data_IF_423046008641
#
_entry.id   IF_423046008641
#
_cell.length_a   1.000
_cell.length_b   1.000
_cell.length_c   1.000
_cell.angle_alpha   90.00
_cell.angle_beta   90.00
_cell.angle_gamma   90.00
#
_symmetry.space_group_name_H-M   'P 1'
#
loop_
_entity.id
_entity.type
_entity.pdbx_description
1 polymer ?
#
# COMPACT_ATOMS: atom_id res chain seq x y z
N UNK A 1 11.71 -27.91 6.91
CA UNK A 1 11.14 -28.31 6.24
C UNK A 1 9.22 -28.08 7.30
N UNK A 2 8.57 -27.61 5.90
CA UNK A 2 6.90 -27.82 6.27
C UNK A 2 6.55 -29.18 7.11
N UNK A 3 5.83 -28.95 8.26
CA UNK A 3 4.63 -30.49 8.64
C UNK A 3 3.24 -30.28 7.54
N UNK A 4 3.03 -31.48 6.94
CA UNK A 4 1.72 -31.43 6.18
C UNK A 4 0.54 -32.27 7.03
N UNK A 5 -0.61 -31.69 7.38
CA UNK A 5 -1.75 -32.24 7.82
C UNK A 5 -2.91 -32.36 7.09
N UNK A 6 -2.84 -33.84 6.05
CA UNK A 6 -4.42 -34.33 5.31
C UNK A 6 -5.26 -34.03 6.27
N UNK A 7 -6.33 -34.02 6.11
CA UNK A 7 -8.10 -34.04 6.63
C UNK A 7 -8.42 -34.42 5.47
N UNK A 8 -9.78 -34.97 6.16
CA UNK A 8 -10.55 -35.48 4.96
C UNK A 8 -11.21 -35.11 3.54
N UNK A 9 -11.66 -34.02 4.35
CA UNK A 9 -12.99 -33.21 3.46
C UNK A 9 -12.55 -31.62 4.06
N UNK A 10 -13.01 -30.53 3.62
CA UNK A 10 -12.97 -28.71 2.95
C UNK A 10 -13.53 -28.60 4.50
N UNK A 11 -14.54 -29.26 5.42
CA UNK A 11 -14.85 -28.77 6.34
C UNK A 11 -13.74 -28.64 7.86
N UNK A 12 -13.20 -29.67 7.96
CA UNK A 12 -12.15 -30.42 8.51
C UNK A 12 -11.51 -29.55 8.37
N UNK A 13 -10.51 -29.20 6.91
CA UNK A 13 -9.71 -28.04 6.42
C UNK A 13 -10.05 -26.77 7.03
N UNK A 14 -11.09 -26.49 7.14
CA UNK A 14 -11.51 -24.74 7.46
C UNK A 14 -11.71 -25.03 9.01
N UNK A 15 -12.05 -25.84 9.68
CA UNK A 15 -12.28 -26.36 10.86
C UNK A 15 -11.14 -26.25 11.26
N UNK A 16 -10.07 -27.26 11.29
CA UNK A 16 -8.64 -26.89 11.56
C UNK A 16 -7.99 -25.70 11.63
N UNK A 17 -7.89 -24.89 10.33
CA UNK A 17 -7.51 -23.58 9.88
C UNK A 17 -7.93 -22.34 11.41
N UNK A 18 -9.45 -22.71 11.89
CA UNK A 18 -9.47 -21.78 12.52
C UNK A 18 -9.35 -22.40 14.23
N UNK A 19 -9.38 -23.51 14.34
CA UNK A 19 -8.57 -23.68 15.71
C UNK A 19 -7.24 -23.77 15.76
N UNK A 20 -6.57 -23.71 14.79
CA UNK A 20 -5.21 -23.27 14.52
C UNK A 20 -4.66 -21.98 14.64
N UNK A 21 -5.54 -21.08 13.95
CA UNK A 21 -5.50 -19.68 14.72
C UNK A 21 -6.04 -19.52 15.89
N UNK A 22 -6.92 -19.89 16.41
CA UNK A 22 -7.10 -19.82 18.40
C UNK A 22 -6.57 -20.36 18.81
N UNK A 23 -6.09 -21.49 18.69
CA UNK A 23 -4.90 -21.87 19.01
C UNK A 23 -3.13 -20.73 19.12
N UNK A 24 -2.96 -20.13 18.35
CA UNK A 24 -1.67 -19.63 17.89
C UNK A 24 -1.86 -17.92 18.29
N UNK A 25 -2.95 -17.55 18.34
CA UNK A 25 -3.45 -16.34 18.65
C UNK A 25 -3.27 -15.21 17.92
N UNK A 26 -2.18 -14.89 16.65
CA UNK A 26 -1.67 -14.25 15.68
C UNK A 26 -2.89 -12.66 16.04
N UNK A 27 -1.90 -11.83 15.83
CA UNK A 27 -1.95 -10.73 16.19
C UNK A 27 -1.58 -9.86 14.61
N UNK A 28 -1.18 -10.61 13.87
CA UNK A 28 -0.73 -10.34 12.47
C UNK A 28 -1.59 -11.13 11.72
N UNK A 29 -2.31 -10.97 10.54
CA UNK A 29 -2.85 -11.57 9.52
C UNK A 29 -2.00 -10.98 8.29
N UNK A 30 -0.81 -11.83 7.15
CA UNK A 30 -0.56 -11.15 6.21
C UNK A 30 -0.76 -12.10 5.35
N UNK A 31 -1.14 -11.44 4.03
CA UNK A 31 -1.26 -12.27 2.74
C UNK A 31 -0.77 -11.53 1.36
N UNK A 32 -1.38 -11.83 0.07
CA UNK A 32 -1.33 -11.17 -1.09
C UNK A 32 -2.38 -11.47 -2.33
N UNK A 33 -3.02 -10.35 -1.58
CA UNK A 33 -4.15 -9.88 -2.25
C UNK A 33 -5.11 -10.14 -1.80
N UNK A 34 -5.41 -10.75 -0.61
CA UNK A 34 -6.28 -11.62 0.67
C UNK A 34 -7.57 -10.87 0.64
N UNK A 35 -7.45 -9.42 0.78
CA UNK A 35 -8.43 -8.45 0.60
C UNK A 35 -9.40 -8.93 -0.46
N UNK A 36 -9.48 -9.11 -1.51
CA UNK A 36 -10.09 -9.49 -2.83
C UNK A 36 -9.83 -11.00 -3.35
N UNK A 37 -9.51 -11.83 -2.73
CA UNK A 37 -9.68 -13.26 -2.65
C UNK A 37 -9.46 -14.32 -1.55
N UNK A 38 -8.13 -14.36 -1.07
CA UNK A 38 -8.80 -15.18 0.08
C UNK A 38 -9.23 -14.51 1.11
N UNK A 39 -9.79 -14.04 1.49
CA UNK A 39 -10.49 -13.56 2.82
C UNK A 39 -12.07 -14.19 2.45
N UNK A 40 -12.21 -13.11 1.41
CA UNK A 40 -13.78 -13.50 0.64
C UNK A 40 -14.12 -15.22 0.18
N UNK A 41 -13.03 -15.90 -0.30
CA UNK A 41 -13.32 -17.09 -0.34
C UNK A 41 -13.11 -17.93 0.72
N UNK A 42 -12.35 -17.50 1.52
CA UNK A 42 -12.72 -18.26 2.91
C UNK A 42 -13.79 -18.12 3.94
N UNK A 43 -14.35 -17.09 3.27
CA UNK A 43 -15.60 -16.59 4.14
C UNK A 43 -17.17 -17.10 3.29
N UNK A 44 -16.88 -17.00 2.16
CA UNK A 44 -17.89 -17.93 1.75
C UNK A 44 -18.20 -19.28 1.88
N UNK A 45 -17.17 -19.80 1.48
CA UNK A 45 -16.88 -21.48 2.18
C UNK A 45 -17.38 -21.76 3.40
N UNK A 46 -16.70 -20.97 4.39
CA UNK A 46 -17.00 -20.95 6.08
C UNK A 46 -18.46 -21.51 6.09
N UNK A 47 -19.15 -20.48 5.28
CA UNK A 47 -20.98 -19.94 5.19
C UNK A 47 -21.62 -20.99 4.50
N UNK A 48 -20.84 -21.38 3.87
CA UNK A 48 -21.62 -23.25 2.90
C UNK A 48 -21.75 -23.81 4.56
N UNK A 49 -20.57 -24.43 4.89
CA UNK A 49 -20.53 -24.81 6.28
C UNK A 49 -21.32 -24.22 7.76
N UNK A 50 -21.78 -23.45 7.19
CA UNK A 50 -22.52 -23.07 8.55
C UNK A 50 -21.31 -22.29 9.60
N UNK A 51 -20.33 -22.14 8.92
CA UNK A 51 -19.48 -21.30 10.02
C UNK A 51 -19.20 -19.97 9.86
N UNK A 52 -18.88 -19.24 10.73
CA UNK A 52 -18.65 -16.84 10.73
C UNK A 52 -17.42 -16.93 10.84
N UNK A 53 -16.46 -16.83 10.10
CA UNK A 53 -15.21 -16.29 9.56
C UNK A 53 -14.94 -14.77 10.91
N UNK A 54 -16.41 -14.30 11.14
CA UNK A 54 -15.63 -13.21 11.97
C UNK A 54 -15.81 -13.59 13.87
N UNK A 55 -16.69 -14.72 13.98
CA UNK A 55 -16.81 -15.22 15.04
C UNK A 55 -15.35 -16.49 15.51
N UNK A 56 -15.03 -16.72 14.38
CA UNK A 56 -13.94 -17.73 14.14
C UNK A 56 -12.86 -17.56 14.58
N UNK A 57 -12.34 -16.01 13.35
CA UNK A 57 -10.87 -15.34 13.17
C UNK A 57 -10.79 -14.42 13.68
N UNK A 58 -12.12 -13.13 14.39
CA UNK A 58 -12.16 -12.29 14.57
C UNK A 58 -11.87 -11.63 13.34
N UNK A 59 -12.13 -11.64 12.14
CA UNK A 59 -11.78 -11.40 10.65
C UNK A 59 -12.73 -10.82 10.29
N UNK A 60 -13.01 -8.93 9.54
CA UNK A 60 -14.32 -9.21 9.15
C UNK A 60 -14.81 -8.54 7.88
N UNK A 61 -15.43 -8.25 7.08
CA UNK A 61 -15.74 -7.46 5.84
C UNK A 61 -15.56 -5.82 6.29
N UNK A 62 -15.26 -4.92 6.05
CA UNK A 62 -15.87 -3.81 6.35
C UNK A 62 -16.43 -2.84 4.78
N UNK A 63 -16.83 -1.63 5.47
CA UNK A 63 -17.93 -1.12 4.18
C UNK A 63 -16.90 -0.98 2.79
N UNK A 64 -15.95 -0.75 2.85
CA UNK A 64 -15.11 -0.42 1.66
C UNK A 64 -14.70 -1.53 1.08
N UNK A 65 -15.44 -2.76 1.08
CA UNK A 65 -14.92 -4.33 1.14
C UNK A 65 -13.42 -4.39 1.32
N UNK A 66 -13.03 -4.37 2.04
CA UNK A 66 -11.43 -4.69 2.67
C UNK A 66 -11.76 -5.67 4.11
N UNK A 67 -10.82 -6.66 4.33
CA UNK A 67 -10.80 -7.87 5.46
C UNK A 67 -10.11 -7.04 6.44
N UNK A 68 -10.78 -6.74 7.54
CA UNK A 68 -10.04 -5.98 8.98
C UNK A 68 -10.51 -6.98 10.14
N UNK A 69 -9.13 -6.63 10.90
CA UNK A 69 -9.52 -7.63 12.09
C UNK A 69 -9.87 -6.67 13.62
N UNK A 70 -10.42 -7.53 14.66
CA UNK A 70 -10.79 -6.98 15.46
C UNK A 70 -10.16 -6.33 16.78
N UNK A 71 -8.79 -7.65 16.88
CA UNK A 71 -7.86 -7.84 18.04
C UNK A 71 -6.47 -7.96 17.03
N UNK A 72 -6.63 -8.19 15.65
CA UNK A 72 -5.35 -8.92 14.71
C UNK A 72 -5.66 -7.84 13.61
N UNK A 73 -4.39 -7.25 13.66
CA UNK A 73 -4.03 -6.59 11.82
C UNK A 73 -3.89 -7.59 10.85
N UNK A 74 -5.09 -6.74 10.00
CA UNK A 74 -4.60 -7.45 8.69
C UNK A 74 -3.84 -6.74 8.00
N UNK A 75 -2.73 -7.26 6.83
CA UNK A 75 -1.69 -6.60 6.49
C UNK A 75 -1.43 -7.40 5.17
N UNK A 76 -2.43 -6.53 4.13
CA UNK A 76 -2.06 -6.87 2.53
C UNK A 76 -1.15 -6.48 1.89
N UNK A 77 -0.25 -7.18 1.84
CA UNK A 77 1.30 -7.05 1.13
C UNK A 77 1.41 -6.36 -0.39
N UNK A 78 -0.21 -6.63 -0.63
CA UNK A 78 -0.45 -6.33 -2.11
C UNK A 78 -0.84 -4.55 -2.29
N UNK A 79 -0.99 -3.60 -1.45
CA UNK A 79 -1.57 -2.75 -1.48
C UNK A 79 0.13 -1.89 -1.11
N UNK A 80 0.93 -2.10 -0.09
CA UNK A 80 1.96 -1.49 -0.13
C UNK A 80 3.17 -2.10 -1.66
N UNK A 81 3.03 -3.10 -2.51
CA UNK A 81 3.36 -3.14 -3.84
C UNK A 81 2.60 -2.23 -4.72
N UNK A 82 1.01 -2.01 -4.22
CA UNK A 82 1.02 -0.94 -5.24
C UNK A 82 1.67 0.47 -5.41
N UNK A 83 1.90 0.60 -4.07
CA UNK A 83 1.57 1.98 -3.85
C UNK A 83 3.26 2.52 -3.57
N UNK A 84 4.01 1.73 -3.00
CA UNK A 84 4.84 1.99 -2.18
C UNK A 84 6.35 1.13 -2.92
N UNK A 85 6.50 0.05 -3.75
CA UNK A 85 7.40 -0.99 -4.28
C UNK A 85 8.17 -0.08 -5.29
N UNK A 86 7.39 0.89 -6.43
CA UNK A 86 8.15 1.28 -7.36
C UNK A 86 8.75 0.30 -8.68
N UNK A 87 7.49 -0.72 -8.32
CA UNK A 87 7.54 -1.59 -9.42
C UNK A 87 6.42 -1.28 -10.46
N UNK A 88 6.69 -1.44 -11.83
CA UNK A 88 5.50 -1.40 -12.99
C UNK A 88 4.22 -2.08 -12.52
N UNK A 89 3.44 -1.44 -13.29
CA UNK A 89 2.10 -2.43 -13.43
C UNK A 89 2.36 -3.72 -13.28
N UNK A 90 2.44 -4.37 -14.61
CA UNK A 90 2.85 -5.19 -15.16
C UNK A 90 4.00 -6.36 -14.43
N UNK A 91 4.36 -5.44 -13.39
CA UNK A 91 5.69 -6.35 -12.17
C UNK A 91 4.65 -6.62 -10.75
N UNK A 92 3.85 -6.13 -10.61
CA UNK A 92 2.92 -6.25 -9.32
C UNK A 92 2.18 -7.57 -8.87
N UNK A 93 2.68 -8.65 -9.55
CA UNK A 93 2.41 -10.15 -9.46
C UNK A 93 3.08 -10.63 -8.27
N UNK A 94 3.17 -11.63 -7.49
CA UNK A 94 3.85 -12.13 -6.60
C UNK A 94 5.02 -12.82 -7.02
N UNK A 95 4.99 -13.05 -8.13
CA UNK A 95 6.15 -14.49 -8.56
C UNK A 95 7.12 -12.79 -8.55
N UNK A 96 6.53 -11.64 -9.91
CA UNK A 96 7.58 -11.39 -10.50
C UNK A 96 8.34 -10.31 -8.90
N UNK A 97 7.15 -9.61 -7.95
CA UNK A 97 7.81 -9.14 -6.88
C UNK A 97 8.85 -10.31 -6.21
N UNK A 98 8.78 -11.39 -5.77
CA UNK A 98 9.83 -12.05 -5.50
C UNK A 98 10.64 -12.12 -6.07
N UNK A 99 11.05 -11.99 -7.59
CA UNK A 99 11.70 -11.90 -8.04
C UNK A 99 12.89 -10.54 -7.94
N UNK A 100 12.29 -9.79 -8.09
CA UNK A 100 12.87 -8.90 -8.32
C UNK A 100 13.21 -8.11 -6.71
N UNK A 101 12.50 -8.35 -5.75
CA UNK A 101 12.73 -7.63 -4.09
C UNK A 101 13.80 -9.10 -3.64
N UNK A 102 12.78 -9.84 -3.63
CA UNK A 102 13.83 -11.26 -2.68
C UNK A 102 15.19 -11.93 -3.42
N UNK A 103 14.98 -11.69 -4.52
CA UNK A 103 16.10 -12.31 -5.81
C UNK A 103 16.59 -13.51 -6.16
N UNK A 104 15.08 -14.57 -5.88
CA UNK A 104 15.02 -15.93 -5.96
C UNK A 104 13.86 -16.49 -7.24
N UNK A 105 14.22 -16.87 -7.93
CA UNK A 105 13.06 -17.20 -8.81
C UNK A 105 11.60 -18.15 -7.99
N UNK A 106 10.52 -17.90 -8.03
CA UNK A 106 9.60 -19.18 -7.16
C UNK A 106 9.22 -19.40 -7.27
N UNK A 107 8.94 -21.00 -6.95
CA UNK A 107 7.60 -22.34 -8.10
C UNK A 107 6.52 -21.26 -9.36
N UNK A 108 6.93 -21.80 -9.97
CA UNK A 108 5.66 -21.42 -11.32
C UNK A 108 4.71 -22.30 -11.62
N UNK A 109 3.05 -22.46 -11.81
CA UNK A 109 2.08 -23.24 -12.16
C UNK A 109 1.29 -22.23 -12.91
N UNK A 110 1.02 -22.91 -13.70
CA UNK A 110 -0.27 -21.99 -14.49
C UNK A 110 -1.62 -22.41 -13.98
N UNK A 111 -2.52 -21.31 -13.95
CA UNK A 111 -3.71 -20.85 -13.62
C UNK A 111 -4.94 -22.38 -13.26
N UNK A 112 -4.60 -22.58 -15.18
CA UNK A 112 -5.18 -23.58 -15.39
C UNK A 112 -4.54 -25.03 -15.30
N UNK A 113 -3.50 -25.04 -15.01
CA UNK A 113 -2.92 -26.30 -14.52
C UNK A 113 -3.02 -26.64 -13.00
N UNK A 114 -3.67 -26.15 -12.30
CA UNK A 114 -3.54 -26.31 -10.97
C UNK A 114 -4.35 -27.55 -10.76
N UNK A 115 -5.92 -27.32 -11.09
CA UNK A 115 -6.54 -28.61 -11.33
C UNK A 115 -6.31 -29.76 -11.37
N UNK A 116 -5.38 -30.03 -12.90
CA UNK A 116 -5.16 -31.53 -13.18
C UNK A 116 -3.82 -31.83 -12.34
N UNK A 117 -2.57 -31.03 -11.38
CA UNK A 117 -1.53 -31.12 -10.99
C UNK A 117 -2.32 -31.58 -9.43
N UNK A 118 -3.08 -31.17 -8.73
CA UNK A 118 -4.10 -31.21 -7.75
C UNK A 118 -4.13 -32.94 -7.77
N UNK A 119 -4.51 -33.41 -9.04
CA UNK A 119 -5.61 -34.86 -8.92
C UNK A 119 -4.37 -35.98 -9.28
N UNK A 120 -3.23 -35.14 -9.91
CA UNK A 120 -2.26 -35.93 -10.86
C UNK A 120 -0.67 -36.17 -9.65
N UNK A 121 -0.53 -34.79 -9.89
CA UNK A 121 0.72 -34.85 -8.58
C UNK A 121 0.45 -33.77 -7.52
N UNK A 122 -0.54 -33.98 -6.54
CA UNK A 122 -0.16 -33.34 -5.03
C UNK A 122 0.65 -32.52 -4.50
N UNK A 123 1.67 -33.89 -4.36
CA UNK A 123 2.78 -33.15 -4.17
C UNK A 123 3.34 -32.03 -4.37
N UNK A 124 3.53 -31.68 -5.94
CA UNK A 124 3.65 -30.73 -6.55
C UNK A 124 2.98 -29.25 -6.39
N UNK A 125 1.65 -29.47 -6.67
CA UNK A 125 0.74 -28.35 -5.80
C UNK A 125 1.34 -27.98 -4.82
N UNK A 126 1.20 -29.03 -3.34
CA UNK A 126 1.33 -28.63 -1.78
C UNK A 126 3.04 -27.92 -2.18
N UNK A 127 4.08 -28.39 -2.87
CA UNK A 127 4.68 -27.50 -2.93
C UNK A 127 5.28 -25.82 -3.33
N UNK A 128 3.77 -25.63 -4.11
CA UNK A 128 3.51 -24.46 -5.42
C UNK A 128 2.93 -23.94 -4.05
N UNK A 129 2.21 -24.40 -3.29
CA UNK A 129 1.10 -23.56 -1.92
C UNK A 129 2.31 -23.70 -0.96
N UNK A 130 3.15 -23.86 -0.36
CA UNK A 130 4.16 -23.59 0.43
C UNK A 130 5.19 -22.69 -0.27
N UNK A 131 5.50 -22.47 -1.48
CA UNK A 131 6.27 -21.74 -1.76
C UNK A 131 5.60 -19.95 -2.09
N UNK A 132 4.23 -19.81 -2.21
CA UNK A 132 3.13 -18.69 -2.37
C UNK A 132 3.66 -18.34 -1.09
N UNK A 133 3.18 -19.25 0.32
CA UNK A 133 3.32 -18.82 1.67
C UNK A 133 4.46 -18.24 1.97
N UNK A 134 5.64 -18.94 1.46
CA UNK A 134 7.10 -18.51 1.81
C UNK A 134 7.17 -17.00 1.18
N UNK A 135 7.02 -16.95 -0.22
CA UNK A 135 7.37 -16.01 -0.36
C UNK A 135 6.50 -14.57 -0.06
N UNK A 136 5.23 -15.23 0.49
CA UNK A 136 4.09 -14.16 1.39
C UNK A 136 5.14 -13.77 2.74
N UNK A 137 5.38 -14.94 3.36
CA UNK A 137 6.07 -14.34 4.67
C UNK A 137 7.73 -13.79 4.53
N UNK A 138 8.23 -14.03 3.73
CA UNK A 138 9.76 -13.75 3.55
C UNK A 138 9.97 -12.65 2.69
N UNK A 139 8.44 -11.90 2.19
CA UNK A 139 8.12 -10.62 1.30
C UNK A 139 7.38 -9.81 2.92
N UNK A 140 6.82 -10.40 3.68
CA UNK A 140 6.51 -9.93 5.13
C UNK A 140 7.74 -10.09 6.12
N UNK A 141 8.93 -10.62 5.97
CA UNK A 141 9.59 -10.70 6.68
C UNK A 141 10.96 -10.01 6.49
N UNK A 142 11.39 -10.42 5.23
CA UNK A 142 12.94 -9.91 4.17
C UNK A 142 12.87 -8.62 3.63
N UNK A 143 11.71 -7.88 3.64
CA UNK A 143 11.34 -6.53 2.62
C UNK A 143 11.06 -5.85 4.40
N UNK A 144 10.08 -6.63 5.04
CA UNK A 144 9.53 -5.86 5.94
C UNK A 144 10.54 -5.47 7.45
N UNK A 145 11.09 -6.02 7.52
CA UNK A 145 12.20 -5.91 8.65
C UNK A 145 13.14 -4.68 8.11
N UNK A 146 13.39 -4.25 7.33
CA UNK A 146 13.64 -3.36 6.83
C UNK A 146 12.67 -1.94 5.95
N UNK A 147 11.53 -2.22 5.73
CA UNK A 147 10.30 -1.48 5.01
C UNK A 147 9.31 -1.67 5.13
N UNK A 148 8.35 -2.76 5.74
CA UNK A 148 6.65 -2.40 5.85
C UNK A 148 6.53 -2.77 7.18
N UNK A 149 6.65 -3.61 8.26
CA UNK A 149 6.28 -3.88 9.53
C UNK A 149 6.50 -2.87 10.30
N UNK A 150 8.02 -2.32 10.12
CA UNK A 150 8.86 -1.34 10.84
C UNK A 150 8.34 -0.15 9.99
N UNK A 151 8.28 -0.31 8.91
CA UNK A 151 8.12 1.32 8.20
C UNK A 151 6.61 1.81 7.99
N UNK A 152 5.34 0.88 8.22
CA UNK A 152 4.09 0.97 8.34
C UNK A 152 3.82 1.45 10.32
N UNK A 153 4.36 0.18 10.62
CA UNK A 153 4.04 0.56 12.37
C UNK A 153 5.10 2.25 12.91
N UNK A 154 6.40 2.32 12.36
CA UNK A 154 6.69 3.46 12.27
C UNK A 154 6.37 4.81 11.90
N UNK A 155 5.32 4.67 10.77
CA UNK A 155 4.19 5.90 10.34
C UNK A 155 3.58 5.85 11.02
N UNK A 156 2.78 4.72 11.64
CA UNK A 156 1.68 5.21 12.96
C UNK A 156 2.03 5.90 14.05
N UNK A 157 3.45 6.11 14.11
CA UNK A 157 3.87 6.81 15.09
C UNK A 157 4.05 8.13 15.38
N UNK A 158 3.95 8.26 13.96
CA UNK A 158 3.55 10.11 13.61
C UNK A 158 2.05 10.63 12.88
N UNK A 159 2.02 9.32 12.25
CA UNK A 159 0.13 9.71 11.62
C UNK A 159 -0.90 9.07 12.52
N UNK A 160 -1.65 9.73 12.74
CA UNK A 160 -2.62 9.87 13.67
C UNK A 160 -3.73 8.72 13.04
N UNK A 161 -3.17 7.41 12.31
CA UNK A 161 -4.03 6.43 11.88
C UNK A 161 -3.57 5.12 12.21
N UNK A 162 -4.36 4.15 11.88
CA UNK A 162 -4.26 2.39 12.14
C UNK A 162 -3.38 2.46 11.03
N UNK A 163 -2.47 0.88 11.50
CA UNK A 163 -1.76 0.17 10.60
C UNK A 163 -2.38 -0.12 9.19
N UNK A 164 -3.38 -0.62 9.52
CA UNK A 164 -4.38 -0.98 8.27
C UNK A 164 -4.56 0.05 7.30
N UNK A 165 -4.82 1.20 7.72
CA UNK A 165 -4.99 2.62 7.30
C UNK A 165 -4.41 3.52 6.64
N UNK A 166 -3.09 3.24 7.66
CA UNK A 166 -1.96 3.56 6.92
C UNK A 166 -1.01 2.64 5.58
N UNK A 167 -1.32 1.32 5.67
CA UNK A 167 -0.70 0.20 4.58
C UNK A 167 -1.88 0.88 3.10
N UNK A 168 -3.18 1.06 3.40
CA UNK A 168 -3.97 1.10 2.44
C UNK A 168 -4.51 2.68 1.83
N UNK A 169 -4.28 3.59 2.83
CA UNK A 169 -4.89 5.10 2.41
C UNK A 169 -3.99 5.67 1.00
N UNK A 170 -3.83 6.47 0.12
CA UNK A 170 -2.96 7.10 -0.82
C UNK A 170 -2.01 7.81 0.13
N UNK A 171 -0.76 8.50 -0.36
CA UNK A 171 -0.19 8.79 0.21
C UNK A 171 -0.26 10.60 0.27
N UNK A 172 -1.05 11.07 -0.52
CA UNK A 172 -1.85 12.45 0.02
C UNK A 172 -3.02 12.63 0.98
N UNK A 173 -3.61 11.08 1.12
CA UNK A 173 -4.28 11.32 2.89
C UNK A 173 -3.39 10.89 3.80
N UNK A 174 -2.35 10.64 4.05
CA UNK A 174 -0.89 10.69 5.01
C UNK A 174 -0.62 11.68 4.97
N UNK A 175 -0.31 12.25 4.13
CA UNK A 175 -0.12 14.10 4.38
C UNK A 175 -0.77 14.86 4.65
N UNK A 176 -2.14 14.52 4.56
CA UNK A 176 -3.36 15.29 4.97
C UNK A 176 -3.41 15.09 6.35
N UNK A 177 -3.25 13.84 7.04
CA UNK A 177 -3.53 13.67 8.41
C UNK A 177 -2.50 14.20 9.28
N UNK A 178 -1.23 14.30 8.70
CA UNK A 178 0.25 15.07 8.82
C UNK A 178 -0.32 16.82 9.21
N UNK A 179 -0.93 16.96 7.96
CA UNK A 179 -1.31 18.25 8.13
C UNK A 179 -2.23 19.24 9.27
N UNK A 180 -3.13 17.93 9.22
CA UNK A 180 -4.35 18.55 9.87
C UNK A 180 -3.89 18.66 11.92
N UNK A 181 -2.61 17.04 12.18
CA UNK A 181 -2.00 17.20 13.76
C UNK A 181 -1.44 18.43 13.55
N UNK A 182 -0.65 19.54 13.07
CA UNK A 182 0.40 20.33 12.81
C UNK A 182 -0.95 21.70 12.77
N UNK A 183 -2.00 21.66 11.68
CA UNK A 183 -2.70 22.61 12.09
C UNK A 183 -3.29 22.85 13.63
N UNK A 184 -4.20 21.45 14.06
CA UNK A 184 -4.52 21.55 15.46
C UNK A 184 -3.46 22.05 16.39
N UNK A 185 -1.96 21.87 16.62
CA UNK A 185 -1.31 22.09 17.66
C UNK A 185 -0.98 24.13 16.76
N UNK A 186 -1.42 24.46 15.52
CA UNK A 186 -0.71 25.75 15.79
C UNK A 186 -2.21 26.37 15.92
N UNK A 187 -3.41 25.79 16.58
CA UNK A 187 -4.41 26.49 16.75
C UNK A 187 -5.48 27.17 15.33
N UNK A 188 -4.78 26.54 14.19
CA UNK A 188 -5.50 26.56 12.67
C UNK A 188 -6.88 26.12 12.29
N UNK A 189 -7.81 26.62 11.99
CA UNK A 189 -9.16 25.74 11.79
C UNK A 189 -8.71 25.47 9.93
N UNK A 190 -8.78 23.83 10.12
CA UNK A 190 -8.78 23.05 8.93
C UNK A 190 -9.88 23.48 8.07
N UNK A 191 -9.50 23.78 6.57
CA UNK A 191 -10.72 24.22 5.43
C UNK A 191 -11.09 22.86 5.00
N UNK A 192 -12.66 23.21 4.57
CA UNK A 192 -13.23 22.10 4.12
C UNK A 192 -12.86 21.61 2.71
N UNK A 193 -12.89 20.51 2.55
CA UNK A 193 -12.35 19.81 1.24
C UNK A 193 -12.84 20.50 -0.27
N UNK A 194 -11.58 20.53 -1.05
CA UNK A 194 -11.65 21.25 -2.05
C UNK A 194 -12.36 19.90 -3.08
N UNK A 195 -13.51 20.63 -4.03
CA UNK A 195 -14.18 19.52 -4.87
C UNK A 195 -12.96 20.44 -6.37
N UNK A 196 -12.61 19.88 -7.04
CA UNK A 196 -11.40 20.11 -7.93
C UNK A 196 -11.66 19.51 -9.41
N UNK A 197 -11.71 20.05 -10.49
CA UNK A 197 -11.88 19.77 -12.11
C UNK A 197 -10.17 19.59 -12.20
N UNK A 198 -9.66 18.03 -12.64
CA UNK A 198 -8.75 17.78 -13.00
C UNK A 198 -7.98 19.07 -14.16
N UNK A 199 -6.17 19.26 -13.37
CA UNK A 199 -5.59 19.88 -14.15
C UNK A 199 -4.90 19.66 -15.18
N UNK A 200 -4.18 19.27 -16.61
CA UNK A 200 -3.37 18.63 -17.50
C UNK A 200 -2.11 19.25 -17.46
N UNK A 201 -1.53 18.80 -17.19
CA UNK A 201 -0.07 19.86 -17.52
C UNK A 201 1.17 18.05 -17.49
N UNK A 202 1.71 18.06 -18.55
CA UNK A 202 2.90 17.32 -18.77
C UNK A 202 2.59 16.83 -20.06
N UNK A 203 2.02 17.61 -21.69
CA UNK A 203 1.90 16.83 -22.58
C UNK A 203 2.89 16.97 -23.61
N UNK A 204 4.27 17.69 -23.28
CA UNK A 204 5.17 18.38 -23.98
C UNK A 204 6.87 17.68 -24.44
N UNK A 205 6.62 16.58 -23.55
CA UNK A 205 8.13 15.81 -23.32
C UNK A 205 7.61 14.50 -24.28
N UNK A 206 6.64 14.30 -24.26
CA UNK A 206 5.93 12.58 -25.32
C UNK A 206 6.69 12.79 -26.74
N UNK A 207 6.29 14.34 -27.16
CA UNK A 207 5.87 14.19 -28.48
C UNK A 207 7.00 14.41 -29.69
N UNK A 208 8.35 14.01 -28.98
CA UNK A 208 9.60 13.95 -29.69
C UNK A 208 10.42 13.47 -28.86
N UNK A 209 10.68 12.02 -28.93
CA UNK A 209 11.63 10.64 -28.43
C UNK A 209 13.09 10.99 -29.02
N UNK A 210 13.30 10.84 -30.11
CA UNK A 210 14.26 10.52 -30.64
C UNK A 210 15.35 11.56 -31.15
N UNK A 211 17.13 10.99 -31.03
CA UNK A 211 18.43 11.76 -31.39
C UNK A 211 18.92 10.58 -31.56
N UNK A 212 19.94 10.78 -32.39
CA UNK A 212 21.29 9.88 -32.49
C UNK A 212 22.39 10.67 -32.73
N UNK A 213 22.95 10.51 -31.46
CA UNK A 213 24.36 11.12 -30.93
C UNK A 213 25.28 10.06 -30.52
N UNK A 214 26.71 10.36 -29.77
CA UNK A 214 27.58 9.67 -29.40
C UNK A 214 27.93 10.70 -28.20
N UNK A 215 26.78 10.43 -26.92
CA UNK A 215 27.00 11.09 -25.62
C UNK A 215 27.81 10.68 -24.77
N UNK A 216 28.43 11.24 -23.73
CA UNK A 216 28.49 11.23 -22.34
C UNK A 216 27.12 11.72 -21.63
N UNK A 217 26.56 10.54 -21.11
CA UNK A 217 25.64 10.64 -20.25
C UNK A 217 25.89 11.38 -18.86
N UNK A 218 25.23 12.18 -18.21
CA UNK A 218 25.43 12.60 -16.96
C UNK A 218 24.18 12.88 -16.59
N UNK A 219 23.48 12.09 -15.45
CA UNK A 219 21.96 12.17 -15.39
C UNK A 219 22.61 12.97 -13.37
N UNK A 220 22.00 14.27 -13.70
CA UNK A 220 22.13 15.11 -12.03
C UNK A 220 20.47 15.22 -11.80
N UNK A 221 20.69 14.71 -10.30
CA UNK A 221 19.40 15.00 -9.69
C UNK A 221 19.54 15.85 -8.40
N UNK A 222 18.68 16.52 -8.19
CA UNK A 222 18.19 17.04 -7.32
C UNK A 222 17.32 16.65 -6.27
N UNK A 223 18.21 16.26 -5.33
CA UNK A 223 17.74 15.30 -4.03
C UNK A 223 16.55 16.04 -3.42
N UNK A 224 15.37 15.71 -3.25
CA UNK A 224 13.79 15.83 -2.75
C UNK A 224 13.71 17.74 -3.32
N UNK A 225 13.34 17.67 -4.53
CA UNK A 225 13.86 19.11 -5.62
C UNK A 225 12.07 19.73 -5.10
N UNK A 226 11.08 18.94 -4.83
CA UNK A 226 9.82 19.94 -4.68
C UNK A 226 9.77 20.47 -3.55
N UNK A 227 10.00 19.48 -2.21
CA UNK A 227 9.90 19.53 -0.83
C UNK A 227 11.49 21.09 -0.36
N UNK A 228 12.27 20.92 -1.07
CA UNK A 228 13.35 22.13 -1.08
C UNK A 228 12.67 23.49 -1.43
N UNK A 229 12.15 23.27 -2.72
CA UNK A 229 11.49 24.72 -4.02
C UNK A 229 10.31 24.99 -2.24
N UNK A 230 9.52 24.18 -2.23
CA UNK A 230 8.53 24.55 -1.46
C UNK A 230 8.37 25.10 0.12
N UNK A 231 10.17 24.51 1.05
CA UNK A 231 10.83 25.14 1.64
C UNK A 231 11.35 26.55 1.58
N UNK A 232 12.42 26.74 0.54
CA UNK A 232 12.76 27.90 0.21
C UNK A 232 12.00 28.94 0.10
N UNK A 233 10.98 28.22 -0.84
CA UNK A 233 10.27 29.92 -1.38
C UNK A 233 9.17 30.08 -0.07
N UNK A 234 8.66 29.58 1.09
CA UNK A 234 7.63 29.39 1.56
C UNK A 234 6.07 29.15 1.28
N UNK A 235 6.08 28.31 0.30
CA UNK A 235 5.19 27.75 -0.30
C UNK A 235 4.18 26.92 0.59
N UNK A 236 2.75 27.50 0.63
CA UNK A 236 1.69 27.05 1.28
C UNK A 236 0.56 27.52 0.49
N UNK A 237 -0.64 26.51 0.64
CA UNK A 237 -1.90 27.26 -0.11
C UNK A 237 -2.25 28.34 0.67
N UNK A 238 -2.48 28.66 2.34
CA UNK A 238 -2.31 29.96 2.88
C UNK A 238 -1.55 30.83 2.36
N UNK A 239 -0.63 30.56 1.71
CA UNK A 239 0.53 31.87 1.43
C UNK A 239 0.26 32.80 -0.39
N UNK A 240 -1.11 31.93 -0.64
CA UNK A 240 -1.27 32.42 -2.15
C UNK A 240 -2.47 32.91 -2.09
N UNK A 241 -1.82 34.35 -1.57
CA UNK A 241 -2.85 35.41 -1.34
C UNK A 241 -3.06 36.26 -3.20
N UNK A 242 -4.61 36.76 -3.15
CA UNK A 242 -4.51 37.91 -4.09
C UNK A 242 -4.02 39.18 -3.64
N UNK A 243 -3.96 40.25 -4.91
CA UNK A 243 -3.50 41.38 -4.65
C UNK A 243 -4.59 42.29 -3.68
N UNK A 244 -5.33 42.12 -3.48
CA UNK A 244 -7.38 42.49 -2.59
C UNK A 244 -6.30 42.34 -1.26
N UNK A 245 -6.51 40.78 -1.10
CA UNK A 245 -5.80 40.23 0.08
C UNK A 245 -4.75 41.00 0.54
N UNK A 246 -3.77 40.86 -0.35
CA UNK A 246 -2.14 41.64 0.38
C UNK A 246 -2.39 42.81 0.87
N UNK A 247 -3.53 44.05 -0.06
CA UNK A 247 -3.93 45.32 -0.10
C UNK A 247 -4.16 45.74 1.40
N UNK A 248 -5.11 45.10 1.62
CA UNK A 248 -5.89 44.39 2.88
C UNK A 248 -5.25 43.82 4.51
N UNK A 249 -3.93 43.86 4.00
CA UNK A 249 -3.15 43.46 5.44
C UNK A 249 -2.29 44.58 5.96
N UNK A 250 -2.77 44.46 7.03
CA UNK A 250 -1.79 45.10 8.77
C UNK A 250 -0.45 45.76 8.12
N UNK A 251 0.18 44.98 7.61
CA UNK A 251 1.39 45.22 7.08
C UNK A 251 2.04 45.59 5.35
N UNK A 252 0.58 45.85 5.11
CA UNK A 252 0.71 46.93 3.46
C UNK A 252 1.35 48.74 3.70
N UNK A 253 2.99 48.75 4.30
CA UNK A 253 2.89 49.95 4.30
C UNK A 253 3.28 50.77 3.18
N UNK A 254 3.91 50.41 1.95
CA UNK A 254 3.68 50.85 0.74
C UNK A 254 3.86 49.52 -0.24
N UNK A 255 2.83 49.39 -1.17
CA UNK A 255 2.53 48.73 -2.39
C UNK A 255 4.65 48.78 -3.06
N UNK A 256 5.31 48.04 -2.90
CA UNK A 256 6.44 47.88 -3.98
C UNK A 256 6.03 46.19 -4.77
N UNK A 257 5.68 46.06 -5.62
CA UNK A 257 5.26 45.13 -6.75
C UNK A 257 6.24 44.94 -7.16
N UNK A 258 7.13 43.66 -6.39
CA UNK A 258 7.98 42.89 -6.06
C UNK A 258 6.81 41.72 -7.31
N UNK A 259 6.97 42.09 -8.54
CA UNK A 259 6.87 41.07 -9.82
C UNK A 259 7.51 39.82 -9.66
N UNK A 260 7.02 39.05 -9.41
CA UNK A 260 7.46 37.46 -9.83
C UNK A 260 6.72 37.14 -11.36
N UNK A 261 7.91 37.78 -12.07
CA UNK A 261 7.34 37.42 -13.33
C UNK A 261 7.97 35.61 -13.49
N UNK A 262 6.94 34.91 -13.64
CA UNK A 262 6.95 33.24 -14.03
C UNK A 262 7.54 33.67 -15.45
N UNK A 263 8.92 33.53 -16.26
CA UNK A 263 9.34 32.75 -17.17
C UNK A 263 9.59 31.88 -17.85
#
# INVERSE_FOLDING_TARGET
PFECINVANELELIRYFFNHVKELNPHIFVTYNGDFFDWPFLETRAQHHGMDLKSEVGISKDRNGEYRGQCAVHLDAYCWVKRDSYLPQGSQGLKAVTKYKLGYDPVEVDPEEMLPLAQNEPLKMASYSVSDAVATFYLYVRLYDKYVHLFVFSLCTIIPLGSEDVLRKGSGTLCEALLMVEAFRGNIICPNKQVSVPFEALEMLRDSPDRWEKPLIYHLDVAAMYPNIILTNRLQPSAMVTPADCAACVHSTTCETSYVQYY
#
